data_IF_369775520089
#
_entry.id   IF_369775520089
#
_cell.length_a   1.000
_cell.length_b   1.000
_cell.length_c   1.000
_cell.angle_alpha   90.00
_cell.angle_beta   90.00
_cell.angle_gamma   90.00
#
_symmetry.space_group_name_H-M   'P 1'
#
loop_
_entity.id
_entity.type
_entity.pdbx_description
1 polymer ?
#
# COMPACT_ATOMS: atom_id res chain seq x y z
N UNK A 1 9.26 45.71 -41.60
CA UNK A 1 8.23 46.47 -40.35
C UNK A 1 7.08 45.91 -40.42
N UNK A 2 6.64 44.60 -41.05
CA UNK A 2 5.38 43.97 -40.77
C UNK A 2 5.44 42.53 -39.85
N UNK A 3 6.39 42.31 -40.16
CA UNK A 3 6.94 40.69 -38.99
C UNK A 3 6.86 41.35 -37.89
N UNK A 4 7.57 42.44 -37.25
CA UNK A 4 7.78 42.73 -36.03
C UNK A 4 6.11 42.95 -35.41
N UNK A 5 5.55 43.80 -35.54
CA UNK A 5 3.85 43.84 -35.61
C UNK A 5 2.81 42.68 -35.48
N UNK A 6 3.42 41.72 -35.69
CA UNK A 6 2.86 40.46 -35.93
C UNK A 6 3.20 39.72 -34.71
N UNK A 7 4.29 39.68 -33.64
CA UNK A 7 5.07 38.83 -32.69
C UNK A 7 4.31 39.65 -31.76
N UNK A 8 4.26 40.79 -31.31
CA UNK A 8 3.46 41.72 -30.12
C UNK A 8 2.20 41.31 -30.18
N UNK A 9 1.39 41.34 -31.72
CA UNK A 9 0.28 41.20 -31.48
C UNK A 9 -0.32 39.74 -30.38
N UNK A 10 0.62 38.95 -31.29
CA UNK A 10 0.19 37.19 -30.84
C UNK A 10 0.63 37.21 -29.38
N UNK A 11 2.37 37.87 -28.69
CA UNK A 11 2.42 37.66 -27.49
C UNK A 11 1.51 38.44 -26.46
N UNK A 12 1.01 39.90 -26.90
CA UNK A 12 -0.43 40.67 -26.46
C UNK A 12 -1.58 39.34 -26.10
N UNK A 13 -1.93 38.70 -27.28
CA UNK A 13 -3.40 37.72 -27.23
C UNK A 13 -2.88 36.54 -25.75
N UNK A 14 -1.51 35.98 -26.30
CA UNK A 14 -1.19 34.82 -25.56
C UNK A 14 -1.09 35.43 -23.63
N UNK A 15 -0.80 36.82 -23.11
CA UNK A 15 -1.06 37.00 -22.20
C UNK A 15 -2.13 37.48 -21.44
N UNK A 16 -3.13 37.57 -22.37
CA UNK A 16 -5.06 37.83 -22.16
C UNK A 16 -5.22 36.33 -22.06
N UNK A 17 -4.81 35.20 -22.68
CA UNK A 17 -5.59 33.99 -22.26
C UNK A 17 -4.58 33.58 -21.57
N UNK A 18 -3.79 33.32 -20.73
CA UNK A 18 -3.04 33.17 -19.44
C UNK A 18 -3.52 34.03 -18.07
N UNK A 19 -4.05 35.60 -18.36
CA UNK A 19 -4.74 35.74 -17.17
C UNK A 19 -5.97 35.07 -17.04
N UNK A 20 -6.94 34.94 -17.94
CA UNK A 20 -8.04 34.51 -18.03
C UNK A 20 -8.57 33.39 -17.97
N UNK A 21 -7.35 31.98 -17.86
CA UNK A 21 -7.37 30.65 -17.07
C UNK A 21 -6.93 31.05 -15.89
N UNK A 22 -6.35 31.57 -15.38
CA UNK A 22 -6.12 31.46 -13.66
C UNK A 22 -7.35 32.08 -12.71
N UNK A 23 -8.18 32.89 -13.45
CA UNK A 23 -9.24 33.18 -12.09
C UNK A 23 -10.45 31.85 -12.47
N UNK A 24 -10.78 31.56 -14.05
CA UNK A 24 -11.35 30.15 -13.31
C UNK A 24 -11.40 28.81 -12.50
N UNK A 25 -9.74 29.08 -12.47
CA UNK A 25 -9.27 27.82 -11.75
C UNK A 25 -9.39 28.37 -10.39
N UNK A 26 -9.59 29.35 -10.00
CA UNK A 26 -9.25 29.83 -8.12
C UNK A 26 -10.65 29.80 -7.84
N UNK A 27 -11.50 30.18 -8.63
CA UNK A 27 -13.31 30.62 -8.34
C UNK A 27 -13.51 28.89 -7.77
N UNK A 28 -13.59 28.11 -8.91
CA UNK A 28 -13.76 26.46 -8.80
C UNK A 28 -12.77 26.00 -7.62
N UNK A 29 -11.64 26.27 -7.12
CA UNK A 29 -10.95 25.39 -5.66
C UNK A 29 -11.77 26.22 -4.72
N UNK A 30 -11.70 27.61 -4.45
CA UNK A 30 -12.63 27.85 -3.35
C UNK A 30 -14.35 27.11 -2.98
N UNK A 31 -14.83 26.90 -4.00
CA UNK A 31 -16.38 25.94 -3.51
C UNK A 31 -15.97 24.83 -3.33
N UNK A 32 -14.93 24.32 -4.03
CA UNK A 32 -14.56 22.57 -3.60
C UNK A 32 -14.21 22.39 -2.00
N UNK A 33 -13.45 23.51 -1.61
CA UNK A 33 -12.92 23.69 -0.07
C UNK A 33 -14.55 24.06 0.92
N UNK A 34 -15.10 24.69 0.36
CA UNK A 34 -16.09 25.21 1.15
C UNK A 34 -16.84 23.87 1.28
N UNK A 35 -17.49 22.97 -0.26
CA UNK A 35 -18.09 21.50 0.23
C UNK A 35 -17.22 20.46 1.22
N UNK A 36 -16.30 20.36 1.23
CA UNK A 36 -15.46 19.87 1.82
C UNK A 36 -15.31 19.77 4.06
N UNK A 37 -15.51 21.30 3.65
CA UNK A 37 -15.62 21.85 5.64
C UNK A 37 -16.82 21.76 5.89
N UNK A 38 -18.08 21.84 4.91
CA UNK A 38 -19.19 21.70 5.34
C UNK A 38 -19.38 19.91 5.77
N UNK A 39 -18.90 19.08 5.03
CA UNK A 39 -19.02 17.66 5.72
C UNK A 39 -18.30 17.35 6.87
N UNK A 40 -17.55 18.08 7.33
CA UNK A 40 -16.44 17.51 8.48
C UNK A 40 -17.43 18.10 9.60
N UNK A 41 -18.59 19.17 9.07
CA UNK A 41 -19.16 19.53 10.70
C UNK A 41 -20.65 18.80 10.72
N UNK A 42 -20.81 18.01 10.30
CA UNK A 42 -22.35 17.08 10.32
C UNK A 42 -22.02 15.98 10.33
N UNK A 43 -21.32 15.23 11.10
CA UNK A 43 -21.05 14.18 11.78
C UNK A 43 -21.13 13.99 13.56
N UNK A 44 -22.02 14.52 14.47
CA UNK A 44 -21.83 14.60 15.61
C UNK A 44 -23.64 14.16 15.82
N UNK A 45 -24.49 13.37 15.51
CA UNK A 45 -25.30 13.30 16.27
C UNK A 45 -25.85 12.20 16.62
N UNK A 46 -25.72 11.64 17.95
CA UNK A 46 -26.96 10.51 18.49
C UNK A 46 -27.09 9.44 18.08
N UNK A 47 -26.40 8.19 18.42
CA UNK A 47 -27.33 7.26 18.14
C UNK A 47 -27.63 6.54 19.31
N UNK A 48 -29.26 6.98 19.41
CA UNK A 48 -30.04 6.44 20.42
C UNK A 48 -30.25 5.03 20.21
N UNK A 49 -29.73 3.85 21.10
CA UNK A 49 -30.15 2.86 21.09
C UNK A 49 -31.52 2.46 21.58
N UNK A 50 -32.71 1.89 20.57
CA UNK A 50 -33.17 1.21 20.90
C UNK A 50 -33.32 -0.29 21.34
N UNK A 51 -34.24 -0.96 22.04
CA UNK A 51 -34.27 -2.35 22.89
C UNK A 51 -35.01 -3.09 21.68
N UNK A 52 -34.11 -4.37 21.81
CA UNK A 52 -34.60 -5.54 20.97
C UNK A 52 -35.87 -6.23 22.00
N UNK A 53 -36.53 -6.23 21.29
CA UNK A 53 -37.91 -6.91 21.77
C UNK A 53 -37.88 -8.45 21.50
N UNK A 54 -37.72 -9.36 22.00
CA UNK A 54 -37.44 -10.92 21.85
C UNK A 54 -39.34 -11.46 22.38
N UNK A 55 -40.06 -11.93 21.19
CA UNK A 55 -41.10 -12.12 21.85
C UNK A 55 -40.83 -14.18 21.92
N UNK A 56 -40.82 -14.44 23.51
CA UNK A 56 -41.36 -15.59 24.01
C UNK A 56 -42.60 -16.19 23.92
N UNK A 57 -43.23 -17.45 23.89
CA UNK A 57 -44.36 -17.58 24.02
C UNK A 57 -44.72 -18.11 25.36
N UNK A 58 -45.80 -18.26 26.14
CA UNK A 58 -46.35 -17.82 27.12
C UNK A 58 -46.35 -19.59 28.07
N UNK A 59 -45.71 -19.20 29.73
CA UNK A 59 -46.40 -20.31 30.65
C UNK A 59 -46.38 -19.36 31.91
N UNK A 60 -47.42 -19.62 32.56
CA UNK A 60 -48.04 -19.20 33.74
C UNK A 60 -47.53 -19.25 34.81
N UNK A 61 -47.51 -18.13 36.20
CA UNK A 61 -47.74 -18.16 37.58
C UNK A 61 -47.04 -16.89 38.05
N UNK A 62 -48.18 -15.89 39.11
CA UNK A 62 -47.53 -14.79 39.81
C UNK A 62 -47.16 -15.45 41.06
N UNK A 63 -46.84 -14.93 42.07
CA UNK A 63 -46.60 -12.88 42.38
C UNK A 63 -45.10 -13.06 42.70
N UNK A 64 -44.49 -11.57 43.62
CA UNK A 64 -45.05 -10.41 44.73
C UNK A 64 -44.07 -9.37 44.40
N UNK A 65 -44.78 -8.29 44.74
CA UNK A 65 -44.01 -7.23 44.81
C UNK A 65 -43.05 -7.12 46.29
N UNK A 66 -41.72 -6.61 45.81
CA UNK A 66 -40.91 -5.80 47.23
C UNK A 66 -39.83 -5.22 46.37
N UNK A 67 -39.35 -4.67 46.93
CA UNK A 67 -37.76 -3.62 47.13
C UNK A 67 -37.84 -2.93 46.07
N UNK A 68 -38.11 -1.51 46.06
CA UNK A 68 -37.51 -0.37 45.49
C UNK A 68 -36.62 0.55 46.88
N UNK A 69 -35.32 0.28 46.87
CA UNK A 69 -34.79 1.13 47.38
C UNK A 69 -33.01 0.61 47.51
N UNK A 70 -32.34 0.80 46.78
CA UNK A 70 -30.80 0.97 47.01
C UNK A 70 -30.13 1.53 45.53
N UNK A 71 -29.92 2.40 45.43
CA UNK A 71 -28.79 3.16 44.57
C UNK A 71 -28.91 4.94 44.82
N UNK A 72 -28.12 5.07 45.83
CA UNK A 72 -27.18 6.62 45.83
C UNK A 72 -26.28 6.16 46.79
N UNK A 73 -24.82 5.65 46.14
CA UNK A 73 -23.64 5.78 46.10
C UNK A 73 -23.35 6.51 45.57
N UNK A 74 -22.91 8.30 45.69
CA UNK A 74 -21.52 8.74 46.50
C UNK A 74 -20.51 8.34 45.08
N UNK A 75 -20.64 9.20 44.04
CA UNK A 75 -19.13 9.26 43.33
C UNK A 75 -18.33 10.04 43.93
N UNK A 76 -17.64 9.71 45.23
CA UNK A 76 -16.50 10.49 45.46
C UNK A 76 -15.51 10.61 44.39
N UNK A 77 -15.42 11.64 43.84
CA UNK A 77 -13.79 12.20 42.75
C UNK A 77 -12.93 12.18 43.30
N UNK A 78 -12.46 11.21 43.53
CA UNK A 78 -10.89 10.90 43.80
C UNK A 78 -9.65 11.58 42.78
N UNK A 79 -9.12 13.18 43.19
CA UNK A 79 -8.45 13.51 42.72
C UNK A 79 -6.64 12.64 42.91
N UNK A 80 -6.70 11.87 41.84
CA UNK A 80 -5.41 11.34 41.91
C UNK A 80 -4.50 12.19 40.93
N UNK A 81 -3.26 12.28 41.58
CA UNK A 81 -2.07 13.25 41.37
C UNK A 81 -1.72 12.89 40.39
N UNK A 82 -1.87 13.82 39.08
CA UNK A 82 -1.10 13.81 38.32
C UNK A 82 0.63 14.60 38.00
N UNK A 83 1.08 13.92 38.89
CA UNK A 83 2.35 13.93 39.63
C UNK A 83 3.63 13.11 39.41
N UNK A 84 3.23 11.69 39.06
CA UNK A 84 4.42 10.88 38.91
C UNK A 84 5.09 10.56 37.29
N UNK A 85 4.64 10.96 36.29
CA UNK A 85 5.15 10.30 34.91
C UNK A 85 5.99 11.17 34.39
N UNK A 86 6.66 11.93 35.04
CA UNK A 86 8.01 13.01 34.24
C UNK A 86 9.02 12.26 34.46
N UNK A 87 9.68 11.05 34.84
CA UNK A 87 10.96 11.11 35.12
C UNK A 87 11.33 9.41 34.53
N UNK A 88 10.11 8.79 34.07
CA UNK A 88 11.29 7.43 33.17
C UNK A 88 11.53 7.56 32.09
N UNK A 89 11.55 8.59 30.93
CA UNK A 89 11.94 9.07 29.79
C UNK A 89 13.86 9.48 29.71
N UNK A 90 14.25 8.53 30.30
CA UNK A 90 15.67 8.88 30.22
C UNK A 90 15.90 8.41 29.08
N UNK A 91 16.20 8.99 27.96
CA UNK A 91 16.42 8.24 26.29
C UNK A 91 17.54 6.95 26.76
N UNK A 92 17.39 6.09 26.51
CA UNK A 92 17.86 4.91 26.10
C UNK A 92 18.35 5.48 24.34
N UNK A 93 18.86 6.15 23.90
CA UNK A 93 19.69 6.36 22.94
C UNK A 93 20.02 5.39 21.98
N UNK A 94 20.50 4.23 23.11
CA UNK A 94 21.21 3.70 22.79
C UNK A 94 20.81 1.88 22.86
N UNK A 95 19.07 1.79 22.31
CA UNK A 95 18.38 0.15 22.58
C UNK A 95 17.87 0.28 21.33
N UNK A 96 17.98 0.84 20.36
CA UNK A 96 17.14 1.24 18.94
C UNK A 96 18.05 0.14 17.76
N UNK A 97 18.93 -0.25 17.70
CA UNK A 97 19.96 -0.09 16.92
C UNK A 97 20.58 -1.82 17.02
N UNK A 98 19.39 -2.95 16.78
CA UNK A 98 19.28 -3.78 16.82
C UNK A 98 19.95 -4.43 15.69
N UNK A 99 20.74 -5.51 15.58
CA UNK A 99 20.95 -6.05 14.58
C UNK A 99 20.55 -7.20 14.23
N UNK A 100 19.77 -7.32 12.70
CA UNK A 100 18.94 -8.04 11.92
C UNK A 100 20.16 -9.25 11.87
N UNK A 101 19.45 -10.59 11.62
CA UNK A 101 20.19 -12.01 11.15
C UNK A 101 20.73 -11.47 9.80
N UNK A 102 22.00 -11.99 9.30
CA UNK A 102 22.65 -12.05 8.36
C UNK A 102 21.44 -12.09 7.12
N UNK A 103 22.01 -11.32 5.92
CA UNK A 103 20.96 -11.93 4.71
C UNK A 103 20.07 -11.09 4.87
N UNK A 104 19.16 -10.88 5.64
CA UNK A 104 17.97 -10.09 5.91
C UNK A 104 17.42 -9.29 4.91
N UNK A 105 18.91 -8.48 4.23
CA UNK A 105 18.63 -7.21 3.27
C UNK A 105 18.59 -7.45 1.60
N UNK A 106 18.82 -9.12 1.58
CA UNK A 106 18.76 -9.69 -0.18
C UNK A 106 17.46 -10.22 -0.21
N UNK A 107 16.41 -10.31 0.73
CA UNK A 107 15.02 -10.67 0.52
C UNK A 107 13.93 -10.02 1.39
N UNK A 108 14.49 -8.87 2.18
CA UNK A 108 13.17 -8.24 3.30
C UNK A 108 14.47 -6.65 3.36
N UNK A 109 13.80 -6.31 4.34
CA UNK A 109 14.17 -5.18 4.95
C UNK A 109 14.44 -5.12 6.61
N UNK A 110 15.55 -4.56 6.89
CA UNK A 110 15.72 -4.95 8.43
C UNK A 110 15.03 -4.14 9.31
N UNK A 111 14.35 -4.13 10.73
CA UNK A 111 13.26 -3.81 11.41
C UNK A 111 14.47 -3.81 12.56
N UNK A 112 15.36 -2.58 12.82
CA UNK A 112 16.49 -2.68 13.74
C UNK A 112 15.57 -2.04 14.94
N UNK A 113 14.77 -1.33 15.23
CA UNK A 113 14.20 -1.60 16.63
C UNK A 113 13.93 -2.58 17.01
N UNK A 114 13.52 -3.29 16.41
CA UNK A 114 12.79 -4.90 16.95
C UNK A 114 13.66 -5.65 16.53
N UNK A 115 15.50 -5.55 16.06
CA UNK A 115 15.72 -6.75 15.70
C UNK A 115 15.73 -8.03 14.47
N UNK A 116 14.52 -7.46 13.83
CA UNK A 116 13.68 -8.47 13.04
C UNK A 116 13.95 -7.95 11.13
N UNK A 117 13.58 -9.10 10.45
CA UNK A 117 13.73 -9.05 9.42
C UNK A 117 11.99 -8.54 9.02
N UNK A 118 11.50 -8.03 8.22
CA UNK A 118 10.62 -7.71 7.37
C UNK A 118 10.93 -8.40 5.82
N UNK A 119 10.35 -9.94 5.30
CA UNK A 119 10.69 -9.98 4.41
C UNK A 119 9.76 -9.54 3.16
N UNK A 120 10.56 -9.52 2.17
CA UNK A 120 9.50 -9.21 0.78
C UNK A 120 8.63 -10.57 0.32
N UNK A 121 7.21 -10.37 -0.10
CA UNK A 121 6.53 -10.95 -0.89
C UNK A 121 7.23 -12.49 -1.18
N UNK A 122 6.54 -13.69 -1.31
CA UNK A 122 7.55 -14.62 -1.34
C UNK A 122 8.13 -15.06 -0.32
N UNK A 123 8.67 -15.01 0.48
CA UNK A 123 9.89 -15.41 1.57
C UNK A 123 9.57 -15.13 2.56
N UNK A 124 10.25 -16.43 3.18
CA UNK A 124 9.67 -16.23 5.12
C UNK A 124 11.34 -16.49 5.96
N UNK A 125 11.37 -16.95 7.25
CA UNK A 125 12.32 -17.46 8.26
C UNK A 125 13.02 -16.17 8.47
N UNK A 126 14.14 -15.86 9.70
CA UNK A 126 13.92 -15.06 10.52
C UNK A 126 15.34 -14.38 9.83
N UNK A 127 15.78 -14.49 8.71
CA UNK A 127 16.89 -14.13 7.99
C UNK A 127 16.31 -13.84 5.77
N UNK A 128 14.70 -14.11 6.25
CA UNK A 128 14.17 -14.18 4.52
C UNK A 128 14.67 -15.16 3.42
N UNK A 129 15.33 -16.08 4.22
CA UNK A 129 16.32 -17.12 2.68
C UNK A 129 15.12 -18.08 2.70
N UNK A 130 14.20 -18.52 2.96
CA UNK A 130 13.63 -19.47 3.07
C UNK A 130 12.13 -18.97 1.73
N UNK A 131 12.34 -19.32 0.45
CA UNK A 131 11.12 -19.23 -0.59
C UNK A 131 9.75 -19.97 0.17
N UNK A 132 8.72 -19.03 0.05
CA UNK A 132 7.56 -19.41 -0.03
C UNK A 132 7.16 -20.28 -0.46
N UNK A 133 6.67 -19.97 -1.85
CA UNK A 133 6.05 -20.84 -3.42
C UNK A 133 7.14 -20.57 -4.42
N UNK A 134 8.28 -21.85 -4.35
CA UNK A 134 9.40 -21.69 -5.02
C UNK A 134 9.11 -22.81 -6.54
N UNK A 135 7.62 -22.69 -6.49
CA UNK A 135 6.96 -23.58 -7.59
C UNK A 135 6.28 -21.86 -8.76
N UNK A 136 6.09 -21.31 -7.78
CA UNK A 136 5.60 -20.06 -8.44
C UNK A 136 6.99 -19.15 -9.15
N UNK A 137 8.17 -19.05 -9.24
CA UNK A 137 9.42 -18.95 -9.77
C UNK A 137 9.41 -18.83 -11.51
N UNK A 138 9.34 -17.80 -12.16
CA UNK A 138 9.03 -17.76 -13.92
C UNK A 138 10.30 -18.38 -14.55
N UNK A 139 11.38 -17.86 -13.29
CA UNK A 139 12.47 -18.89 -14.78
C UNK A 139 13.60 -19.06 -13.25
N UNK A 140 14.77 -19.83 -13.61
CA UNK A 140 15.80 -19.89 -12.19
C UNK A 140 16.12 -19.44 -11.50
N UNK A 141 16.95 -17.74 -11.81
CA UNK A 141 17.53 -16.88 -11.15
C UNK A 141 16.05 -15.72 -11.15
N UNK A 142 14.79 -15.99 -11.42
CA UNK A 142 14.05 -15.29 -10.55
C UNK A 142 13.48 -14.90 -9.35
N UNK A 143 13.75 -13.83 -8.75
CA UNK A 143 14.07 -13.46 -7.55
C UNK A 143 12.39 -12.92 -6.90
N UNK A 144 11.84 -12.68 -8.13
CA UNK A 144 10.19 -12.04 -7.57
C UNK A 144 9.29 -13.11 -8.08
N UNK A 145 8.10 -14.32 -6.62
CA UNK A 145 7.36 -14.95 -7.10
C UNK A 145 6.16 -14.30 -7.24
N UNK A 146 5.41 -15.07 -8.31
CA UNK A 146 3.91 -14.13 -8.47
C UNK A 146 3.21 -15.27 -8.27
N UNK A 147 2.04 -14.82 -7.27
CA UNK A 147 1.30 -15.44 -6.59
C UNK A 147 -0.17 -14.42 -7.17
N UNK A 148 -0.67 -14.74 -8.22
CA UNK A 148 -1.75 -14.11 -8.99
C UNK A 148 -2.81 -14.46 -9.81
N UNK A 149 -3.72 -14.19 -10.38
CA UNK A 149 -4.84 -14.18 -11.11
C UNK A 149 -5.07 -14.18 -12.43
N UNK A 150 -4.34 -13.49 -13.15
CA UNK A 150 -4.36 -13.13 -14.34
C UNK A 150 -3.40 -13.53 -14.86
N UNK A 151 -2.54 -14.80 -14.03
CA UNK A 151 -1.35 -15.28 -15.51
C UNK A 151 -1.81 -17.11 -15.15
N UNK A 152 -1.88 -18.06 -16.13
CA UNK A 152 -1.96 -19.20 -15.67
C UNK A 152 -0.15 -19.57 -15.27
N UNK A 153 -0.51 -20.25 -14.23
CA UNK A 153 1.14 -20.67 -13.53
C UNK A 153 0.98 -22.60 -13.53
N UNK A 154 2.03 -22.91 -13.26
CA UNK A 154 1.98 -24.61 -12.71
C UNK A 154 1.09 -24.89 -11.81
N UNK A 155 -0.10 -26.03 -11.41
CA UNK A 155 -0.55 -26.06 -10.70
C UNK A 155 -0.32 -26.25 -9.68
N UNK A 156 1.30 -26.48 -9.19
CA UNK A 156 1.95 -26.76 -8.12
C UNK A 156 1.82 -25.41 -7.32
N UNK A 157 2.15 -24.35 -8.08
CA UNK A 157 2.43 -23.05 -7.58
C UNK A 157 1.23 -22.63 -7.14
N UNK A 158 0.04 -23.08 -7.74
CA UNK A 158 -1.43 -22.41 -7.34
C UNK A 158 -1.22 -22.99 -5.95
N UNK A 159 -1.61 -24.28 -5.84
CA UNK A 159 -1.66 -24.95 -4.65
C UNK A 159 -0.59 -24.29 -3.13
N UNK A 160 0.53 -23.86 -4.00
CA UNK A 160 1.50 -23.08 -2.75
C UNK A 160 0.71 -21.81 -2.91
N UNK A 161 0.50 -21.08 -3.42
CA UNK A 161 0.07 -19.97 -3.52
C UNK A 161 -1.24 -20.18 -2.69
N UNK A 162 -2.35 -20.77 -2.64
CA UNK A 162 -3.49 -20.83 -2.07
C UNK A 162 -3.33 -21.57 -0.40
N UNK A 163 -2.44 -21.78 -0.26
CA UNK A 163 -2.14 -22.77 1.02
C UNK A 163 -1.38 -21.56 2.08
N UNK A 164 -0.99 -20.71 1.76
CA UNK A 164 -0.13 -19.47 2.32
C UNK A 164 -1.64 -18.46 2.37
N UNK A 165 -2.27 -17.89 1.09
CA UNK A 165 -2.88 -16.68 1.14
C UNK A 165 -4.21 -17.59 1.39
N UNK A 166 -4.77 -18.92 1.74
CA UNK A 166 -5.62 -19.19 2.54
C UNK A 166 -6.07 -20.36 3.48
N UNK A 167 -5.04 -20.15 4.36
CA UNK A 167 -4.92 -21.03 5.27
C UNK A 167 -5.89 -21.58 6.02
N UNK A 168 -7.48 -21.37 6.20
CA UNK A 168 -8.25 -21.96 6.82
C UNK A 168 -9.40 -22.41 5.22
N UNK A 169 -8.95 -22.49 4.32
CA UNK A 169 -9.89 -23.04 2.79
C UNK A 169 -10.02 -21.53 2.45
N UNK A 170 -10.84 -21.75 1.09
CA UNK A 170 -11.20 -21.07 0.31
C UNK A 170 -12.37 -19.66 0.74
N UNK A 171 -12.94 -19.81 2.11
CA UNK A 171 -13.69 -18.82 2.32
C UNK A 171 -12.67 -17.65 3.31
N UNK A 172 -11.46 -18.07 3.68
CA UNK A 172 -10.99 -17.20 4.26
C UNK A 172 -9.75 -16.17 3.02
N UNK A 173 -9.35 -16.48 2.08
CA UNK A 173 -8.60 -15.87 1.18
C UNK A 173 -9.51 -14.26 1.46
N UNK A 174 -8.32 -13.28 1.71
CA UNK A 174 -8.43 -11.84 1.41
C UNK A 174 -9.30 -11.91 -0.32
N UNK A 175 -10.31 -10.73 0.25
CA UNK A 175 -11.48 -10.60 -0.91
C UNK A 175 -10.72 -10.20 -2.21
N UNK A 176 -9.78 -10.28 -2.31
CA UNK A 176 -8.78 -9.53 -3.64
C UNK A 176 -8.26 -10.90 -4.73
N UNK A 177 -8.50 -12.22 -4.18
CA UNK A 177 -8.32 -12.96 -4.85
C UNK A 177 -9.21 -13.68 -5.12
N UNK A 178 -9.89 -13.51 -6.72
CA UNK A 178 -11.09 -14.53 -7.29
C UNK A 178 -10.23 -15.74 -7.66
N UNK A 179 -9.83 -16.71 -6.89
CA UNK A 179 -9.09 -18.19 -6.87
C UNK A 179 -10.83 -18.59 -7.67
N UNK A 180 -11.85 -18.63 -8.19
CA UNK A 180 -12.35 -19.20 -8.06
C UNK A 180 -12.86 -19.64 -9.93
N UNK A 181 -11.55 -18.78 -9.94
CA UNK A 181 -11.44 -18.62 -12.04
C UNK A 181 -9.80 -19.12 -12.22
N UNK A 182 -9.63 -19.66 -11.34
CA UNK A 182 -7.80 -19.45 -11.54
C UNK A 182 -7.75 -20.99 -12.69
N UNK A 183 -6.84 -20.65 -13.40
CA UNK A 183 -6.44 -21.44 -14.73
C UNK A 183 -5.05 -21.61 -13.81
N UNK A 184 -4.49 -23.36 -14.52
CA UNK A 184 -3.19 -23.67 -14.16
C UNK A 184 -2.30 -24.83 -15.25
N UNK A 185 -1.88 -25.23 -15.25
CA UNK A 185 -1.00 -26.01 -16.00
C UNK A 185 0.00 -27.02 -15.40
N UNK A 186 -0.07 -28.50 -15.52
CA UNK A 186 0.99 -29.59 -14.89
C UNK A 186 1.36 -30.67 -16.12
N UNK A 187 2.66 -30.26 -15.98
CA UNK A 187 3.92 -30.90 -17.16
C UNK A 187 3.69 -32.75 -17.01
N UNK A 188 3.38 -33.26 -17.57
CA UNK A 188 3.74 -34.76 -17.47
C UNK A 188 4.96 -35.53 -17.11
N UNK A 189 5.09 -36.69 -15.83
CA UNK A 189 6.56 -37.13 -15.78
C UNK A 189 7.31 -37.58 -16.75
N UNK A 190 7.95 -37.27 -16.60
CA UNK A 190 9.21 -37.37 -18.30
C UNK A 190 9.52 -36.22 -19.07
N UNK A 191 8.51 -35.57 -18.84
CA UNK A 191 9.19 -33.84 -19.71
C UNK A 191 9.69 -32.89 -18.78
N UNK A 192 10.75 -33.17 -18.39
CA UNK A 192 11.88 -32.02 -17.63
C UNK A 192 12.65 -30.90 -18.62
N UNK A 193 12.17 -29.94 -18.28
CA UNK A 193 12.25 -28.74 -18.54
C UNK A 193 14.26 -28.67 -18.33
N UNK A 194 14.99 -28.78 -19.28
CA UNK A 194 16.58 -28.48 -19.27
C UNK A 194 16.47 -27.07 -19.91
N UNK A 195 16.58 -25.83 -18.90
CA UNK A 195 16.19 -24.23 -19.03
C UNK A 195 18.21 -24.39 -18.87
N UNK A 196 19.06 -23.79 -19.73
CA UNK A 196 20.29 -23.91 -19.36
C UNK A 196 21.38 -24.40 -18.88
N UNK A 197 21.05 -25.66 -19.15
CA UNK A 197 21.49 -26.90 -18.40
C UNK A 197 21.33 -27.41 -16.78
N UNK A 198 20.25 -26.45 -16.58
CA UNK A 198 19.94 -26.89 -15.08
C UNK A 198 18.54 -27.63 -15.27
N UNK A 199 18.20 -29.04 -14.39
CA UNK A 199 16.72 -29.60 -14.29
C UNK A 199 16.13 -28.47 -13.38
N UNK A 200 14.65 -28.15 -14.06
CA UNK A 200 14.11 -26.93 -13.54
C UNK A 200 12.90 -27.78 -13.34
N UNK A 201 12.92 -28.17 -11.76
CA UNK A 201 11.65 -28.97 -11.24
C UNK A 201 10.31 -28.29 -10.89
N UNK A 202 9.77 -27.28 -12.07
CA UNK A 202 8.46 -27.17 -12.09
C UNK A 202 8.11 -25.60 -11.66
N UNK A 203 8.72 -24.64 -12.39
CA UNK A 203 8.48 -23.30 -12.24
C UNK A 203 7.20 -22.95 -13.16
N UNK A 204 6.79 -21.57 -12.94
CA UNK A 204 5.38 -21.34 -13.61
C UNK A 204 5.54 -20.77 -15.06
N UNK A 205 6.78 -21.34 -15.46
CA UNK A 205 6.81 -20.74 -17.13
C UNK A 205 5.54 -21.13 -18.18
N UNK A 206 5.22 -20.14 -18.51
CA UNK A 206 3.98 -20.97 -19.64
C UNK A 206 4.42 -21.41 -20.45
N UNK A 207 4.24 -23.16 -20.66
CA UNK A 207 4.53 -24.06 -21.93
C UNK A 207 3.78 -23.32 -23.21
N UNK A 208 5.00 -23.96 -24.00
CA UNK A 208 5.06 -23.42 -25.38
C UNK A 208 3.64 -24.33 -25.78
N UNK A 209 2.76 -24.05 -27.55
CA UNK A 209 1.81 -24.25 -27.73
C UNK A 209 1.58 -25.81 -28.45
N UNK A 210 2.59 -26.18 -28.65
CA UNK A 210 2.93 -27.37 -29.12
C UNK A 210 3.56 -28.44 -28.03
N UNK A 211 3.77 -27.84 -27.13
CA UNK A 211 4.64 -28.57 -25.94
C UNK A 211 3.45 -29.91 -25.64
N UNK A 212 3.94 -30.86 -25.80
CA UNK A 212 3.41 -32.11 -25.76
C UNK A 212 3.86 -32.70 -24.21
N UNK A 213 2.62 -33.58 -23.98
CA UNK A 213 2.82 -33.81 -22.35
C UNK A 213 2.37 -32.73 -21.18
N UNK A 214 1.60 -31.67 -22.06
CA UNK A 214 1.43 -30.96 -20.67
C UNK A 214 -0.15 -30.53 -20.90
N UNK A 215 -1.06 -31.12 -19.63
CA UNK A 215 -2.57 -30.77 -19.61
C UNK A 215 -3.06 -29.17 -18.81
N UNK A 216 -4.46 -28.76 -19.23
CA UNK A 216 -4.65 -27.35 -18.71
C UNK A 216 -5.75 -27.76 -17.93
N UNK A 217 -5.70 -26.52 -17.12
CA UNK A 217 -6.81 -27.02 -15.91
C UNK A 217 -7.60 -25.89 -15.05
N UNK A 218 -8.72 -25.74 -15.54
CA UNK A 218 -9.70 -24.56 -14.53
C UNK A 218 -9.91 -25.18 -12.91
N UNK A 219 -9.12 -24.40 -12.42
CA UNK A 219 -9.99 -23.93 -11.01
C UNK A 219 -11.57 -24.18 -11.06
N UNK A 220 -12.27 -25.29 -10.49
CA UNK A 220 -13.55 -24.87 -9.37
C UNK A 220 -13.61 -24.70 -8.12
N UNK A 221 -14.10 -23.86 -7.46
CA UNK A 221 -14.00 -24.10 -5.78
C UNK A 221 -14.81 -24.94 -5.79
N UNK A 222 -14.48 -26.42 -5.34
CA UNK A 222 -15.25 -27.26 -4.91
C UNK A 222 -16.08 -26.93 -3.48
N UNK A 223 -17.34 -27.02 -3.59
CA UNK A 223 -17.82 -26.95 -1.94
C UNK A 223 -17.94 -28.49 -1.90
N UNK A 224 -17.21 -28.92 -0.70
CA UNK A 224 -16.74 -29.93 -0.23
C UNK A 224 -16.03 -30.17 0.61
N UNK A 225 -16.17 -30.17 2.29
CA UNK A 225 -15.41 -31.35 3.48
C UNK A 225 -14.24 -30.57 3.80
N UNK A 226 -13.81 -29.66 3.46
CA UNK A 226 -12.32 -29.25 3.94
C UNK A 226 -11.22 -29.98 3.66
N UNK A 227 -11.03 -30.89 3.13
CA UNK A 227 -9.65 -31.56 2.31
C UNK A 227 -8.79 -31.82 1.33
N UNK A 228 -9.85 -31.05 0.37
CA UNK A 228 -9.32 -31.43 -1.27
C UNK A 228 -9.02 -29.91 -2.21
N UNK A 229 -8.46 -29.94 -2.83
CA UNK A 229 -8.12 -29.29 -3.85
C UNK A 229 -8.76 -29.86 -4.91
N UNK A 230 -10.08 -30.03 -4.68
CA UNK A 230 -10.96 -30.92 -5.69
C UNK A 230 -10.16 -30.40 -7.43
N UNK A 231 -9.50 -30.99 -8.25
CA UNK A 231 -8.97 -30.93 -9.58
C UNK A 231 -10.27 -30.75 -10.33
N UNK A 232 -10.48 -29.47 -11.08
CA UNK A 232 -10.57 -29.09 -12.18
C UNK A 232 -11.05 -29.91 -13.13
N UNK A 233 -11.66 -28.89 -14.00
CA UNK A 233 -12.33 -29.49 -15.43
C UNK A 233 -10.84 -29.34 -16.21
N UNK A 234 -10.54 -30.39 -16.59
CA UNK A 234 -9.00 -30.39 -18.03
C UNK A 234 -9.71 -29.66 -18.99
N UNK A 235 -9.56 -28.31 -19.35
CA UNK A 235 -9.52 -27.73 -20.56
C UNK A 235 -8.74 -27.31 -21.77
N UNK A 236 -9.89 -27.32 -22.76
CA UNK A 236 -8.38 -27.00 -24.16
C UNK A 236 -7.66 -25.90 -24.02
N UNK A 237 -6.42 -25.73 -24.19
CA UNK A 237 -5.40 -24.99 -24.53
C UNK A 237 -6.04 -23.45 -24.62
N UNK A 238 -6.77 -23.39 -25.99
CA UNK A 238 -6.75 -21.86 -26.55
C UNK A 238 -8.11 -21.81 -25.16
N UNK A 239 -8.97 -22.19 -24.60
CA UNK A 239 -9.92 -21.93 -23.21
C UNK A 239 -8.74 -21.32 -22.41
N UNK A 240 -7.53 -21.95 -21.99
CA UNK A 240 -6.90 -21.54 -20.56
C UNK A 240 -5.51 -20.39 -20.79
N UNK A 241 -5.36 -20.13 -21.98
CA UNK A 241 -4.45 -19.22 -22.54
C UNK A 241 -5.30 -17.88 -22.34
N UNK A 242 -6.54 -17.93 -23.04
CA UNK A 242 -7.04 -16.49 -23.04
C UNK A 242 -7.37 -15.82 -21.65
N UNK A 243 -7.26 -14.49 -20.96
CA UNK A 243 -7.45 -14.25 -19.64
C UNK A 243 -9.04 -13.86 -19.77
N UNK A 244 -9.36 -13.50 -18.79
CA UNK A 244 -10.86 -12.88 -19.15
C UNK A 244 -10.31 -11.37 -18.48
N UNK A 245 -10.47 -10.70 -19.77
CA UNK A 245 -10.89 -8.93 -19.39
C UNK A 245 -12.17 -8.47 -18.75
N UNK A 246 -11.47 -7.42 -17.93
CA UNK A 246 -12.90 -6.85 -17.52
C UNK A 246 -14.24 -7.23 -17.88
N UNK A 247 -15.11 -7.76 -17.00
CA UNK A 247 -16.58 -7.67 -17.21
C UNK A 247 -17.16 -6.80 -18.76
N UNK A 248 -17.31 -7.03 -19.25
CA UNK A 248 -17.43 -6.79 -21.01
C UNK A 248 -16.94 -6.86 -22.33
N UNK A 249 -15.45 -7.11 -21.35
CA UNK A 249 -14.52 -7.17 -23.10
C UNK A 249 -14.88 -8.37 -23.79
N UNK A 250 -14.85 -8.38 -24.91
CA UNK A 250 -15.02 -9.64 -25.96
C UNK A 250 -13.88 -9.53 -26.60
N UNK A 251 -13.16 -10.74 -25.99
CA UNK A 251 -11.34 -10.88 -26.59
C UNK A 251 -10.78 -10.42 -25.51
N UNK A 252 -10.88 -11.09 -24.58
CA UNK A 252 -9.21 -10.39 -23.66
C UNK A 252 -7.91 -11.31 -24.07
N UNK A 253 -7.20 -10.67 -23.37
CA UNK A 253 -5.96 -10.96 -23.99
C UNK A 253 -5.33 -12.24 -24.00
N UNK A 254 -4.33 -12.66 -24.79
CA UNK A 254 -3.99 -14.13 -24.70
C UNK A 254 -2.78 -14.45 -24.05
N UNK A 255 -2.43 -15.33 -22.94
CA UNK A 255 -1.14 -15.09 -22.42
C UNK A 255 -0.01 -16.44 -23.20
N UNK A 256 0.78 -15.56 -23.73
CA UNK A 256 2.05 -16.56 -24.49
C UNK A 256 3.45 -16.91 -24.10
N UNK A 257 3.91 -17.79 -24.18
CA UNK A 257 5.61 -17.97 -23.92
C UNK A 257 6.34 -17.28 -24.00
N UNK A 258 7.02 -16.55 -23.02
CA UNK A 258 8.02 -15.20 -22.91
C UNK A 258 8.44 -15.32 -24.60
N UNK A 259 9.24 -16.63 -24.78
CA UNK A 259 9.81 -16.49 -26.08
C UNK A 259 8.73 -15.93 -27.67
N UNK A 260 7.76 -15.41 -27.28
CA UNK A 260 7.41 -14.96 -28.43
C UNK A 260 7.71 -13.27 -28.11
N UNK A 261 7.27 -12.47 -27.26
CA UNK A 261 7.72 -11.44 -26.71
C UNK A 261 8.76 -10.63 -26.82
N UNK A 262 9.12 -9.61 -27.43
CA UNK A 262 10.47 -8.91 -27.66
C UNK A 262 11.23 -9.02 -26.01
N UNK A 263 12.50 -9.29 -26.15
CA UNK A 263 13.63 -9.44 -25.23
C UNK A 263 13.44 -10.46 -24.32
N UNK A 264 12.25 -11.18 -24.45
CA UNK A 264 11.70 -12.79 -23.38
C UNK A 264 10.72 -11.80 -21.93
N UNK A 265 10.50 -10.46 -22.11
CA UNK A 265 9.99 -9.55 -21.06
C UNK A 265 10.91 -9.85 -20.31
N UNK A 266 12.39 -9.74 -20.01
CA UNK A 266 13.37 -9.78 -19.23
C UNK A 266 13.08 -11.00 -18.21
N UNK A 267 12.97 -11.76 -18.81
CA UNK A 267 12.17 -12.93 -17.76
C UNK A 267 11.61 -12.24 -16.64
N UNK A 268 10.97 -11.41 -16.69
CA UNK A 268 10.13 -10.68 -15.86
C UNK A 268 8.87 -9.90 -16.43
N UNK A 269 7.80 -10.61 -15.74
CA UNK A 269 6.52 -10.64 -16.41
C UNK A 269 5.82 -11.63 -17.15
N UNK A 270 4.81 -11.04 -17.56
CA UNK A 270 3.93 -12.01 -18.79
C UNK A 270 4.05 -11.87 -20.39
N UNK A 271 4.09 -12.59 -21.11
CA UNK A 271 3.87 -12.22 -22.43
C UNK A 271 2.81 -12.26 -22.99
N UNK A 272 1.86 -10.93 -23.71
CA UNK A 272 0.11 -10.97 -23.84
C UNK A 272 0.20 -10.49 -25.21
N UNK A 273 -0.66 -10.91 -25.47
CA UNK A 273 -1.21 -10.51 -27.52
C UNK A 273 -2.73 -9.64 -27.43
N UNK A 274 -3.04 -9.26 -27.45
CA UNK A 274 -4.68 -8.70 -27.62
C UNK A 274 -4.93 -9.04 -28.82
N UNK A 275 -6.37 -9.67 -29.05
CA UNK A 275 -6.93 -10.33 -30.22
C UNK A 275 -7.32 -9.23 -31.31
N UNK A 276 -7.01 -8.05 -30.62
CA UNK A 276 -6.97 -7.16 -32.04
C UNK A 276 -5.74 -6.12 -32.35
N UNK A 277 -4.54 -6.38 -31.96
CA UNK A 277 -3.19 -6.24 -32.00
C UNK A 277 -2.23 -7.63 -32.16
N UNK A 278 -2.20 -7.84 -33.25
CA UNK A 278 -1.52 -9.06 -33.27
C UNK A 278 0.02 -9.17 -32.82
N UNK A 279 0.70 -8.30 -32.44
CA UNK A 279 1.67 -7.74 -31.83
C UNK A 279 2.15 -8.35 -30.13
N UNK A 280 2.99 -8.58 -29.89
CA UNK A 280 2.83 -9.87 -28.16
C UNK A 280 3.68 -8.33 -28.12
N UNK A 281 2.97 -7.99 -26.93
CA UNK A 281 3.62 -7.37 -25.76
C UNK A 281 3.96 -7.79 -24.08
N UNK A 282 5.03 -7.55 -24.11
CA UNK A 282 5.10 -7.58 -22.23
C UNK A 282 4.38 -6.68 -21.26
N UNK A 283 3.74 -7.57 -20.77
CA UNK A 283 3.09 -6.94 -19.01
C UNK A 283 3.91 -7.03 -18.80
N UNK A 284 5.22 -6.34 -18.81
CA UNK A 284 5.83 -5.37 -17.54
C UNK A 284 4.53 -4.86 -16.88
N UNK A 285 4.58 -5.07 -15.22
CA UNK A 285 3.63 -3.76 -14.32
C UNK A 285 3.90 -2.66 -14.41
N UNK A 286 3.61 -1.95 -15.51
CA UNK A 286 3.29 -0.59 -16.09
C UNK A 286 2.72 0.15 -15.47
N UNK A 287 1.68 -0.66 -14.56
CA UNK A 287 1.65 -0.14 -13.45
C UNK A 287 2.40 0.02 -11.61
N UNK A 288 3.18 -1.60 -11.57
CA UNK A 288 4.32 -1.29 -10.23
C UNK A 288 5.11 -0.18 -11.15
N UNK A 289 5.66 -0.54 -11.92
CA UNK A 289 7.05 0.44 -12.77
C UNK A 289 6.11 1.97 -12.20
N UNK A 290 4.93 2.60 -12.80
CA UNK A 290 4.91 3.64 -12.48
C UNK A 290 4.03 3.98 -11.02
N UNK A 291 3.68 3.04 -10.42
CA UNK A 291 3.76 3.36 -8.59
C UNK A 291 5.18 3.33 -7.99
N UNK A 292 5.79 2.74 -8.52
CA UNK A 292 7.48 2.73 -8.01
C UNK A 292 7.87 3.77 -8.41
N UNK A 293 7.70 4.49 -9.40
CA UNK A 293 8.05 5.81 -9.42
C UNK A 293 7.39 6.97 -9.21
N UNK A 294 6.24 6.74 -9.14
CA UNK A 294 5.46 7.38 -8.17
C UNK A 294 5.99 7.67 -6.69
N UNK A 295 5.90 6.50 -6.28
CA UNK A 295 6.28 5.80 -4.85
C UNK A 295 7.55 6.56 -4.47
N UNK A 296 8.98 6.26 -5.41
CA UNK A 296 10.26 7.04 -5.39
C UNK A 296 9.99 8.68 -5.54
N UNK A 297 9.33 9.17 -6.37
CA UNK A 297 9.02 10.35 -6.57
C UNK A 297 8.39 11.20 -4.82
N UNK A 298 7.46 10.48 -4.74
CA UNK A 298 6.80 10.64 -3.18
C UNK A 298 7.59 10.62 -2.52
N UNK A 299 8.62 9.69 -1.93
CA UNK A 299 9.64 9.62 -0.86
C UNK A 299 10.83 10.61 -1.23
N UNK A 300 10.73 10.90 -2.53
CA UNK A 300 11.92 12.29 -2.85
C UNK A 300 11.02 13.66 -2.09
N UNK A 301 9.89 13.93 -2.51
CA UNK A 301 9.06 15.06 -1.71
C UNK A 301 9.05 15.16 -0.23
N UNK A 302 9.07 14.14 0.19
CA UNK A 302 9.32 13.82 2.08
C UNK A 302 10.56 14.07 1.94
N UNK A 303 11.71 13.54 1.03
CA UNK A 303 12.98 14.11 2.02
C UNK A 303 13.01 15.34 1.63
N UNK A 304 12.74 16.56 0.65
CA UNK A 304 13.01 17.30 0.30
C UNK A 304 11.70 18.28 0.58
N UNK A 305 10.84 17.88 2.07
CA UNK A 305 9.41 18.67 3.03
C UNK A 305 10.56 18.32 3.99
N UNK A 306 11.09 17.83 4.95
CA UNK A 306 11.49 17.31 5.92
C UNK A 306 12.83 18.55 5.85
N UNK A 307 13.65 18.54 4.70
CA UNK A 307 14.54 19.77 4.48
C UNK A 307 14.23 21.13 4.74
N UNK A 308 13.06 21.28 3.64
CA UNK A 308 12.31 22.88 4.02
C UNK A 308 11.99 22.81 5.77
N UNK A 309 11.15 21.70 6.45
CA UNK A 309 10.73 21.65 7.75
C UNK A 309 12.01 22.49 8.33
N UNK A 310 13.10 21.28 8.41
CA UNK A 310 14.47 21.46 9.45
C UNK A 310 14.76 23.50 8.83
N UNK A 311 14.81 23.84 7.28
CA UNK A 311 15.15 25.45 7.13
C UNK A 311 14.24 26.27 7.74
N UNK A 312 12.76 25.86 7.76
CA UNK A 312 11.77 26.93 8.31
C UNK A 312 11.88 27.01 10.19
N UNK A 313 12.22 25.91 10.56
CA UNK A 313 12.96 25.67 12.45
C UNK A 313 14.05 26.40 12.32
N UNK A 314 15.02 26.74 11.27
CA UNK A 314 15.84 27.27 11.55
C UNK A 314 15.83 28.65 11.38
N UNK A 315 15.30 29.75 10.62
CA UNK A 315 14.85 30.55 10.20
C UNK A 315 14.23 31.46 11.60
N UNK A 316 12.93 30.28 12.30
CA UNK A 316 12.21 30.87 13.04
C UNK A 316 12.87 30.73 14.50
N UNK A 317 13.73 30.03 14.72
CA UNK A 317 14.86 30.31 15.88
C UNK A 317 16.30 31.43 15.77
N UNK A 318 16.27 31.55 14.66
CA UNK A 318 17.03 33.07 14.74
C UNK A 318 16.55 34.52 14.33
N UNK A 319 14.82 34.16 14.27
CA UNK A 319 14.49 35.43 14.28
C UNK A 319 14.03 35.67 16.25
N UNK A 320 13.71 34.25 16.52
CA UNK A 320 13.55 34.79 18.01
C UNK A 320 14.91 35.05 18.95
N UNK A 321 15.96 34.76 18.07
CA UNK A 321 17.38 35.11 18.88
C UNK A 321 17.53 36.80 18.77
N UNK A 322 17.11 37.17 17.18
CA UNK A 322 17.07 38.71 17.10
C UNK A 322 16.33 39.45 18.20
N UNK A 323 14.80 38.84 18.69
CA UNK A 323 14.11 39.52 18.98
C UNK A 323 14.69 39.75 20.74
N UNK A 324 15.23 38.23 20.80
CA UNK A 324 15.88 38.89 22.20
C UNK A 324 17.23 39.37 22.19
N UNK A 325 17.99 39.50 21.67
CA UNK A 325 19.02 40.56 21.12
C UNK A 325 18.72 41.94 21.35
N UNK A 326 17.64 42.31 20.38
CA UNK A 326 16.52 43.68 21.05
C UNK A 326 16.23 44.05 22.10
N UNK A 327 15.38 42.71 22.46
CA UNK A 327 15.15 43.15 23.98
C UNK A 327 16.15 43.44 25.00
N UNK A 328 17.28 42.86 25.53
CA UNK A 328 18.30 43.37 26.10
C UNK A 328 19.29 44.52 25.84
N UNK A 329 19.32 44.91 24.42
CA UNK A 329 19.53 46.58 24.11
C UNK A 329 18.72 47.08 24.86
N UNK A 330 17.30 47.27 24.21
CA UNK A 330 16.19 47.55 25.05
C UNK A 330 16.57 48.24 26.48
N UNK A 331 16.61 47.03 27.04
CA UNK A 331 16.98 47.00 28.57
C UNK A 331 18.37 48.29 29.19
N UNK A 332 19.57 47.77 28.66
CA UNK A 332 20.76 48.56 28.56
C UNK A 332 20.44 49.89 28.53
N UNK A 333 19.49 50.46 27.06
CA UNK A 333 19.64 51.75 27.07
C UNK A 333 18.75 52.48 28.31
N UNK A 334 17.35 51.45 28.75
CA UNK A 334 16.76 51.95 29.49
C UNK A 334 17.33 52.13 30.94
N UNK A 335 18.38 51.23 31.26
CA UNK A 335 19.13 51.46 32.54
C UNK A 335 19.76 52.56 32.38
N UNK A 336 20.34 52.77 31.04
CA UNK A 336 21.57 54.31 31.16
C UNK A 336 21.10 55.45 31.57
N UNK A 337 19.61 55.53 30.78
CA UNK A 337 18.87 56.82 30.98
C UNK A 337 17.85 57.02 32.41
N UNK A 338 18.28 55.45 33.27
CA UNK A 338 17.61 55.37 34.85
C UNK A 338 19.19 56.12 35.47
N UNK A 339 20.24 55.65 35.22
CA UNK A 339 21.41 56.51 35.44
C UNK A 339 21.71 57.48 35.35
N UNK A 340 21.59 58.18 34.39
CA UNK A 340 21.68 59.33 33.78
C UNK A 340 20.13 60.41 34.66
N UNK A 341 19.60 59.83 35.06
CA UNK A 341 18.29 60.56 36.03
C UNK A 341 18.80 60.74 37.06
N UNK A 342 19.79 59.68 37.60
CA UNK A 342 20.14 59.29 38.84
C UNK A 342 21.14 60.73 38.99
N UNK A 343 21.96 60.68 37.97
CA UNK A 343 23.31 61.73 38.42
C UNK A 343 22.74 62.97 38.35
N UNK A 344 22.08 63.46 37.68
CA UNK A 344 21.21 64.71 37.68
C UNK A 344 20.37 65.09 38.70
N UNK A 345 19.62 63.93 39.82
CA UNK A 345 19.20 64.20 41.19
C UNK A 345 20.07 64.46 41.85
N UNK A 346 21.93 64.17 41.75
CA UNK A 346 22.52 63.98 42.78
C UNK A 346 23.48 65.97 42.68
N UNK A 347 23.63 66.54 41.26
CA UNK A 347 23.99 68.05 41.57
C UNK A 347 22.84 68.64 41.80
#
# INVERSE_FOLDING_TARGET
>A
MHSTLRLLTLALLLNIVIESSGQLLADGLAEKLAFLQKQQQGSSSAEKQQPLTHTEAASSAPPTAAAAAAAAESWEFRDYELHGIAQQHKSSKDSYDKQCPARCEVHGNCNRALGRCECAIGYSGPDCATPLWPACKLHPNATEMFCGEWYPKSCECLRQCYSHICPKGPQSCERHYDITNAKCFERQPGFEEVLDGAKWDGGSLLPDAAEAGVKYYHGAPQKSDGKSFGVVREIEREEFVKLQGPAGSKGGPTALHPNHCPGNCSYRGACMQDDKEQRPYCLQDGEQQQQQQLFNQLQLQRRQGAANLLLVSGLQQQKQQQQQEQQQQQEQQQEQQQQQQQQRYVD
#
